data_IF_428939642848
#
_entry.id   IF_428939642848
#
_cell.length_a   1.000
_cell.length_b   1.000
_cell.length_c   1.000
_cell.angle_alpha   90.00
_cell.angle_beta   90.00
_cell.angle_gamma   90.00
#
_symmetry.space_group_name_H-M   'P 1'
#
loop_
_entity.id
_entity.type
_entity.pdbx_description
1 polymer ?
#
# COMPACT_ATOMS: atom_id res chain seq x y z
N UNK A 1 -6.82 -35.73 -66.48
CA UNK A 1 -7.53 -36.18 -65.95
C UNK A 1 -8.95 -36.21 -66.42
N UNK A 2 -9.80 -34.96 -65.94
CA UNK A 2 -11.51 -35.33 -66.10
C UNK A 2 -12.07 -35.87 -67.29
N UNK A 3 -11.20 -35.38 -68.69
CA UNK A 3 -11.61 -35.42 -70.22
C UNK A 3 -11.17 -36.39 -70.92
N UNK A 4 -10.17 -37.48 -69.58
CA UNK A 4 -10.01 -38.95 -70.16
C UNK A 4 -11.07 -39.98 -69.41
N UNK A 5 -11.53 -39.51 -68.25
CA UNK A 5 -12.73 -40.34 -67.55
C UNK A 5 -14.03 -40.19 -68.58
N UNK A 6 -14.27 -38.71 -69.19
CA UNK A 6 -15.48 -38.31 -70.28
C UNK A 6 -15.53 -38.89 -71.11
N UNK A 7 -14.22 -39.42 -72.06
CA UNK A 7 -13.74 -39.71 -73.01
C UNK A 7 -14.01 -41.91 -72.67
N UNK A 8 -14.16 -42.20 -71.57
CA UNK A 8 -13.83 -43.74 -71.33
C UNK A 8 -15.55 -43.78 -70.97
N UNK A 9 -16.50 -43.21 -71.07
CA UNK A 9 -17.93 -43.47 -70.40
C UNK A 9 -18.20 -43.65 -68.61
N UNK A 10 -16.92 -43.34 -68.18
CA UNK A 10 -17.13 -43.11 -67.15
C UNK A 10 -17.30 -42.03 -66.00
N UNK A 11 -18.97 -42.18 -65.96
CA UNK A 11 -19.57 -40.94 -65.53
C UNK A 11 -19.34 -40.35 -64.12
N UNK A 12 -19.20 -41.52 -63.11
CA UNK A 12 -18.61 -41.02 -61.78
C UNK A 12 -17.57 -40.38 -61.78
N UNK A 13 -16.92 -41.07 -62.03
CA UNK A 13 -15.19 -40.71 -62.31
C UNK A 13 -14.86 -39.04 -62.71
N UNK A 14 -15.47 -39.29 -63.82
CA UNK A 14 -15.68 -37.83 -64.60
C UNK A 14 -16.50 -36.57 -63.41
N UNK A 15 -17.48 -36.65 -62.98
CA UNK A 15 -18.31 -35.58 -62.11
C UNK A 15 -17.18 -35.75 -61.08
N UNK A 16 -16.94 -36.57 -60.59
CA UNK A 16 -15.60 -36.37 -59.26
C UNK A 16 -14.72 -35.37 -59.87
N UNK A 17 -14.09 -35.62 -60.43
CA UNK A 17 -12.98 -34.94 -60.94
C UNK A 17 -13.45 -33.84 -61.44
N UNK A 18 -13.92 -33.49 -62.25
CA UNK A 18 -15.34 -31.72 -62.59
C UNK A 18 -15.00 -31.49 -61.30
N UNK A 19 -16.05 -32.18 -60.58
CA UNK A 19 -16.29 -31.40 -59.34
C UNK A 19 -14.99 -30.72 -58.59
N UNK A 20 -14.14 -31.74 -57.99
CA UNK A 20 -12.77 -31.48 -57.62
C UNK A 20 -11.78 -30.12 -58.65
N UNK A 21 -11.75 -30.27 -59.60
CA UNK A 21 -11.23 -29.16 -60.28
C UNK A 21 -12.13 -27.71 -59.92
N UNK A 22 -13.33 -28.08 -60.65
CA UNK A 22 -13.95 -26.76 -59.67
C UNK A 22 -13.92 -26.32 -58.48
N UNK A 23 -13.97 -26.71 -57.54
CA UNK A 23 -13.99 -26.49 -55.85
C UNK A 23 -12.23 -26.08 -55.84
N UNK A 24 -11.07 -26.74 -56.65
CA UNK A 24 -9.73 -26.02 -56.79
C UNK A 24 -10.19 -24.44 -57.25
N UNK A 25 -10.26 -24.31 -57.90
CA UNK A 25 -10.54 -23.21 -58.86
C UNK A 25 -11.25 -22.11 -58.03
N UNK A 26 -12.19 -22.47 -57.55
CA UNK A 26 -13.29 -21.83 -56.46
C UNK A 26 -12.47 -21.40 -55.56
N UNK A 27 -11.62 -22.43 -54.78
CA UNK A 27 -10.48 -21.80 -53.30
C UNK A 27 -9.70 -20.80 -54.25
N UNK A 28 -8.82 -21.41 -55.06
CA UNK A 28 -7.65 -20.66 -55.49
C UNK A 28 -8.28 -19.34 -55.87
N UNK A 29 -9.43 -19.36 -56.56
CA UNK A 29 -9.94 -17.84 -56.85
C UNK A 29 -10.20 -16.92 -55.52
N UNK A 30 -10.93 -17.31 -54.50
CA UNK A 30 -11.58 -16.96 -53.49
C UNK A 30 -9.93 -16.66 -52.37
N UNK A 31 -9.29 -17.44 -52.40
CA UNK A 31 -7.77 -17.56 -51.86
C UNK A 31 -6.93 -15.72 -52.15
N UNK A 32 -6.99 -16.08 -53.75
CA UNK A 32 -6.27 -15.04 -54.44
C UNK A 32 -6.74 -13.65 -54.11
N UNK A 33 -8.34 -13.10 -54.05
CA UNK A 33 -9.00 -12.02 -53.67
C UNK A 33 -9.09 -11.81 -52.65
N UNK A 34 -8.76 -12.72 -51.71
CA UNK A 34 -8.79 -12.79 -50.21
C UNK A 34 -7.44 -11.39 -49.88
N UNK A 35 -6.48 -12.54 -50.53
CA UNK A 35 -4.86 -11.89 -50.45
C UNK A 35 -4.48 -10.60 -50.96
N UNK A 36 -5.46 -10.26 -52.20
CA UNK A 36 -5.23 -9.29 -52.49
C UNK A 36 -5.72 -8.46 -51.93
N UNK A 37 -7.18 -8.20 -51.42
CA UNK A 37 -7.99 -7.42 -50.30
C UNK A 37 -6.99 -7.45 -49.53
N UNK A 38 -6.40 -7.87 -48.38
CA UNK A 38 -5.29 -8.00 -47.27
C UNK A 38 -4.31 -7.11 -47.39
N UNK A 39 -4.13 -6.93 -49.00
CA UNK A 39 -2.84 -6.50 -49.62
C UNK A 39 -2.97 -5.17 -49.61
N UNK A 40 -3.97 -4.52 -50.33
CA UNK A 40 -4.79 -3.76 -50.49
C UNK A 40 -4.48 -2.83 -49.00
N UNK A 41 -3.39 -1.27 -49.20
CA UNK A 41 -3.64 -0.56 -47.95
C UNK A 41 -3.89 0.71 -47.99
N UNK A 42 -4.34 1.06 -49.13
CA UNK A 42 -4.69 2.27 -49.22
C UNK A 42 -6.52 2.34 -50.02
N UNK A 43 -7.21 2.74 -49.87
CA UNK A 43 -8.87 2.67 -50.32
C UNK A 43 -9.22 2.49 -52.00
N UNK A 44 -8.24 3.52 -52.42
CA UNK A 44 -7.87 3.42 -53.78
C UNK A 44 -7.71 1.74 -54.81
N UNK A 45 -6.84 1.65 -54.23
CA UNK A 45 -6.31 -0.41 -54.82
C UNK A 45 -7.10 -0.96 -54.17
N UNK A 46 -7.88 -0.80 -52.77
CA UNK A 46 -9.24 -1.68 -52.01
C UNK A 46 -10.25 -1.78 -53.57
N UNK A 47 -10.81 -0.66 -54.03
CA UNK A 47 -11.77 -0.12 -54.75
C UNK A 47 -11.52 -1.00 -56.52
N UNK A 48 -9.77 -0.78 -56.83
CA UNK A 48 -9.98 -1.34 -57.82
C UNK A 48 -10.24 -2.85 -57.97
N UNK A 49 -9.79 -3.72 -56.78
CA UNK A 49 -10.07 -4.72 -56.69
C UNK A 49 -11.57 -5.51 -56.65
N UNK A 50 -12.61 -4.26 -56.15
CA UNK A 50 -13.56 -4.90 -55.89
C UNK A 50 -14.54 -4.71 -57.14
N UNK A 51 -13.71 -3.23 -58.29
CA UNK A 51 -14.18 -3.06 -58.95
C UNK A 51 -13.49 -4.20 -60.17
N UNK A 52 -12.98 -5.18 -60.05
CA UNK A 52 -12.21 -6.14 -60.68
C UNK A 52 -12.93 -7.02 -60.67
N UNK A 53 -13.57 -7.50 -59.24
CA UNK A 53 -14.42 -8.86 -59.29
C UNK A 53 -16.12 -8.84 -59.81
N UNK A 54 -15.98 -7.17 -60.14
CA UNK A 54 -17.68 -7.06 -60.37
C UNK A 54 -17.46 -7.58 -62.42
N UNK A 55 -18.02 -8.31 -62.93
CA UNK A 55 -18.26 -8.56 -64.41
C UNK A 55 -18.25 -7.17 -65.26
N UNK A 56 -17.74 -6.68 -66.06
CA UNK A 56 -18.10 -5.39 -66.69
C UNK A 56 -18.98 -5.12 -67.35
N UNK A 57 -19.87 -6.63 -67.85
CA UNK A 57 -20.76 -6.36 -68.46
C UNK A 57 -21.59 -6.54 -67.82
N UNK A 58 -22.83 -6.37 -67.07
CA UNK A 58 -24.25 -6.52 -66.26
C UNK A 58 -24.92 -7.50 -67.13
N UNK A 59 -24.76 -8.86 -67.67
CA UNK A 59 -25.67 -9.57 -68.41
C UNK A 59 -26.71 -9.48 -67.89
N UNK A 60 -26.89 -9.73 -66.68
CA UNK A 60 -27.82 -10.05 -65.59
C UNK A 60 -28.77 -8.77 -64.62
N UNK A 61 -29.94 -8.69 -64.81
CA UNK A 61 -30.33 -7.58 -63.76
C UNK A 61 -30.09 -8.01 -62.38
N UNK A 62 -29.47 -6.65 -61.56
CA UNK A 62 -29.00 -6.65 -60.06
C UNK A 62 -29.31 -8.13 -59.34
N UNK A 63 -28.57 -8.87 -59.21
CA UNK A 63 -29.51 -10.13 -57.92
C UNK A 63 -29.92 -8.98 -56.74
N UNK A 64 -31.26 -9.57 -56.59
CA UNK A 64 -32.11 -8.93 -55.62
C UNK A 64 -31.57 -8.96 -54.03
N UNK A 65 -30.84 -8.41 -53.55
CA UNK A 65 -30.10 -7.92 -51.97
C UNK A 65 -31.63 -8.57 -51.40
N UNK A 66 -31.12 -9.87 -50.24
CA UNK A 66 -32.12 -10.34 -49.38
C UNK A 66 -31.71 -10.01 -47.98
N UNK A 67 -32.81 -9.12 -47.57
CA UNK A 67 -31.93 -8.39 -46.09
C UNK A 67 -33.36 -9.16 -45.60
N UNK A 68 -33.17 -10.00 -44.64
CA UNK A 68 -34.05 -11.19 -44.05
C UNK A 68 -34.97 -12.19 -45.11
N UNK A 69 -36.20 -11.72 -44.87
CA UNK A 69 -37.46 -11.85 -45.80
C UNK A 69 -38.26 -11.09 -47.41
N UNK A 70 -37.04 -10.34 -47.05
CA UNK A 70 -37.45 -8.96 -47.97
C UNK A 70 -36.33 -9.09 -49.22
N UNK A 71 -36.93 -9.24 -50.06
CA UNK A 71 -35.83 -8.87 -51.51
C UNK A 71 -36.25 -7.69 -51.95
N UNK A 72 -35.39 -7.05 -52.03
CA UNK A 72 -35.17 -5.61 -52.78
C UNK A 72 -34.40 -5.55 -53.81
N UNK A 73 -34.81 -4.56 -54.96
CA UNK A 73 -34.46 -3.96 -55.86
C UNK A 73 -33.90 -2.76 -55.89
N UNK A 74 -34.05 -1.80 -54.56
CA UNK A 74 -34.32 -0.90 -54.74
C UNK A 74 -32.97 0.11 -54.12
N UNK A 75 -31.78 0.36 -54.66
CA UNK A 75 -30.83 1.19 -54.95
C UNK A 75 -31.02 1.43 -53.04
N UNK A 76 -31.79 2.79 -52.71
CA UNK A 76 -31.34 3.72 -51.64
C UNK A 76 -31.81 2.50 -50.24
N UNK A 77 -32.98 1.49 -50.36
CA UNK A 77 -32.80 0.44 -49.43
C UNK A 77 -31.76 -0.52 -49.29
N UNK A 78 -31.15 -0.88 -50.33
CA UNK A 78 -29.51 -1.10 -50.07
C UNK A 78 -29.15 -0.49 -49.90
N UNK A 79 -28.81 0.76 -50.12
CA UNK A 79 -27.76 2.04 -49.64
C UNK A 79 -27.97 1.94 -47.87
N UNK A 80 -28.92 2.36 -47.36
CA UNK A 80 -29.60 2.29 -46.02
C UNK A 80 -29.19 0.74 -45.25
N UNK A 81 -29.76 -0.28 -45.95
CA UNK A 81 -28.94 -1.70 -45.35
C UNK A 81 -27.56 -1.58 -44.74
N UNK A 82 -26.72 -1.19 -45.97
CA UNK A 82 -25.72 -1.81 -45.82
C UNK A 82 -24.98 -0.26 -44.44
N UNK A 83 -25.49 1.37 -45.01
CA UNK A 83 -25.44 1.98 -43.77
C UNK A 83 -25.31 1.15 -42.40
N UNK A 84 -26.69 0.79 -42.08
CA UNK A 84 -27.43 0.41 -40.92
C UNK A 84 -26.39 -0.55 -40.70
N UNK A 85 -25.78 -1.61 -41.24
CA UNK A 85 -25.02 -2.86 -41.19
C UNK A 85 -23.88 -2.01 -40.72
N UNK A 86 -22.91 -1.29 -41.05
CA UNK A 86 -21.61 -0.65 -41.06
C UNK A 86 -21.74 -0.17 -39.40
N UNK A 87 -22.87 0.69 -39.23
CA UNK A 87 -22.94 1.58 -38.58
C UNK A 87 -22.72 0.75 -37.07
N UNK A 88 -23.97 -0.13 -37.12
CA UNK A 88 -23.62 -1.47 -36.30
C UNK A 88 -22.84 -2.04 -35.68
N UNK A 89 -21.68 -2.37 -36.52
CA UNK A 89 -20.41 -2.87 -36.33
C UNK A 89 -19.76 -1.81 -35.54
N UNK A 90 -19.62 -0.38 -36.02
CA UNK A 90 -18.86 0.62 -35.39
C UNK A 90 -19.55 0.67 -33.61
N UNK A 91 -20.45 0.53 -33.83
CA UNK A 91 -21.52 0.82 -32.28
C UNK A 91 -20.96 -0.55 -31.55
N UNK A 92 -20.81 -1.79 -32.16
CA UNK A 92 -20.40 -2.64 -31.46
C UNK A 92 -18.72 -2.39 -30.82
N UNK A 93 -17.76 -2.17 -31.94
CA UNK A 93 -16.81 -2.04 -31.65
C UNK A 93 -16.44 -0.91 -30.00
N UNK A 94 -17.08 0.36 -30.81
CA UNK A 94 -17.07 1.63 -29.73
C UNK A 94 -17.47 0.74 -27.70
N UNK A 95 -18.49 0.05 -28.44
CA UNK A 95 -19.42 -0.21 -27.17
C UNK A 95 -18.32 -1.37 -26.53
N UNK A 96 -17.18 -2.12 -27.40
CA UNK A 96 -16.66 -2.70 -26.63
C UNK A 96 -15.22 -2.37 -26.12
N UNK A 97 -15.32 -1.29 -26.77
CA UNK A 97 -13.52 -0.65 -26.14
C UNK A 97 -14.16 0.46 -25.28
N UNK A 98 -15.54 0.72 -24.90
CA UNK A 98 -15.81 1.26 -24.17
C UNK A 98 -15.65 0.22 -22.29
N UNK A 99 -16.24 -0.58 -22.51
CA UNK A 99 -16.34 -1.76 -21.98
C UNK A 99 -14.99 -2.13 -21.12
N UNK A 100 -14.31 -2.18 -21.73
CA UNK A 100 -12.60 -2.86 -21.63
C UNK A 100 -12.26 -1.45 -21.03
N UNK A 101 -12.32 -0.19 -21.16
CA UNK A 101 -11.89 0.79 -20.82
C UNK A 101 -12.12 0.67 -19.12
N UNK A 102 -13.31 0.93 -19.01
CA UNK A 102 -14.14 0.37 -17.66
C UNK A 102 -13.72 -0.56 -16.57
N UNK A 103 -14.03 -2.08 -17.45
CA UNK A 103 -13.03 -2.90 -16.66
C UNK A 103 -11.72 -2.05 -16.30
N UNK A 104 -10.53 -1.75 -16.76
CA UNK A 104 -9.58 -1.54 -16.54
C UNK A 104 -9.18 -0.75 -15.27
N UNK A 105 -10.23 0.45 -15.38
CA UNK A 105 -10.47 1.11 -14.09
C UNK A 105 -10.54 0.80 -12.95
N UNK A 106 -12.03 0.07 -13.25
CA UNK A 106 -12.25 -1.13 -12.50
C UNK A 106 -11.31 -1.45 -11.51
N UNK A 107 -10.11 -2.48 -12.07
CA UNK A 107 -9.44 -2.70 -11.40
C UNK A 107 -8.52 -2.26 -10.82
N UNK A 108 -8.22 -0.79 -11.47
CA UNK A 108 -7.01 0.06 -11.14
C UNK A 108 -7.63 0.34 -9.39
N UNK A 109 -9.22 0.76 -9.00
CA UNK A 109 -9.24 1.59 -8.08
C UNK A 109 -9.64 0.12 -7.42
N UNK A 110 -9.84 -1.23 -7.34
CA UNK A 110 -9.54 -2.47 -6.74
C UNK A 110 -8.44 -2.83 -5.73
N UNK A 111 -7.11 -2.07 -6.98
CA UNK A 111 -6.01 -2.18 -6.40
C UNK A 111 -5.21 -0.62 -5.28
N UNK A 112 -5.55 0.26 -5.48
CA UNK A 112 -5.79 0.87 -5.24
C UNK A 112 -6.52 1.09 -3.53
N UNK A 113 -7.54 0.52 -3.53
CA UNK A 113 -8.35 0.20 -2.49
C UNK A 113 -7.54 -0.73 -1.49
N UNK A 114 -7.33 -1.78 -2.15
CA UNK A 114 -6.48 -2.80 -1.47
C UNK A 114 -4.66 -1.81 -1.09
N UNK A 115 -4.29 -1.42 -1.65
CA UNK A 115 -2.66 -0.71 -1.32
C UNK A 115 -3.54 -0.09 0.04
N UNK A 116 -4.85 0.95 -0.35
CA UNK A 116 -5.12 2.25 1.34
C UNK A 116 -5.34 1.46 1.88
N UNK A 117 -5.63 -0.08 2.26
CA UNK A 117 -6.13 -1.31 3.22
C UNK A 117 -4.57 -1.70 3.93
N UNK A 118 -4.15 -1.83 3.27
CA UNK A 118 -2.52 -2.55 3.94
C UNK A 118 -1.38 -1.15 4.70
N UNK A 119 -1.68 -0.34 3.89
CA UNK A 119 -0.87 1.03 4.52
C UNK A 119 -1.89 1.40 5.94
N UNK A 120 -3.76 1.10 5.80
CA UNK A 120 -3.77 1.79 6.91
C UNK A 120 -3.07 0.11 8.15
N UNK A 121 -3.26 -0.75 7.81
CA UNK A 121 -2.87 -2.08 8.97
C UNK A 121 -1.49 -1.37 9.67
N UNK A 122 -0.78 -1.18 8.14
CA UNK A 122 1.09 -0.71 8.37
C UNK A 122 0.82 -0.20 9.37
N UNK A 123 0.20 1.24 9.46
CA UNK A 123 0.15 2.37 10.29
C UNK A 123 -0.37 2.13 11.95
N UNK A 124 -1.57 0.78 11.58
CA UNK A 124 -1.75 0.47 12.95
C UNK A 124 -0.95 -0.56 14.22
N UNK A 125 -0.32 -0.99 12.97
CA UNK A 125 0.99 -1.75 13.62
C UNK A 125 1.92 -1.22 14.08
N UNK A 126 2.72 0.06 13.36
CA UNK A 126 3.45 0.89 13.85
C UNK A 126 3.24 1.57 15.36
N UNK A 127 1.67 2.17 15.45
CA UNK A 127 1.45 2.63 16.52
C UNK A 127 1.26 1.57 18.31
N UNK A 128 1.05 0.32 17.47
CA UNK A 128 1.03 -0.66 18.61
C UNK A 128 2.24 -1.03 19.26
N UNK A 129 3.43 -1.50 18.18
CA UNK A 129 4.71 -1.31 18.27
C UNK A 129 5.37 -0.21 19.04
N UNK A 130 5.09 1.24 19.06
CA UNK A 130 5.38 2.27 19.73
C UNK A 130 4.98 2.36 21.17
N UNK A 131 3.76 1.51 20.94
CA UNK A 131 3.07 1.74 22.36
C UNK A 131 3.59 0.56 23.49
N UNK A 132 3.88 -0.26 23.36
CA UNK A 132 5.13 -1.46 23.94
C UNK A 132 6.11 -0.93 23.92
N UNK A 133 6.76 -0.77 23.25
CA UNK A 133 8.01 0.20 23.09
C UNK A 133 8.17 1.29 24.55
N UNK A 134 7.56 2.37 24.30
CA UNK A 134 7.13 2.81 25.37
C UNK A 134 7.24 2.41 27.17
N UNK A 135 6.02 1.37 26.73
CA UNK A 135 6.25 0.77 28.55
C UNK A 135 7.03 -0.14 28.68
N UNK A 136 7.90 -1.14 27.56
CA UNK A 136 9.07 -1.37 27.83
C UNK A 136 10.18 -0.26 28.54
N UNK A 137 10.41 0.58 27.89
CA UNK A 137 11.54 1.77 29.06
C UNK A 137 10.94 2.02 30.31
N UNK A 138 9.44 2.28 30.09
CA UNK A 138 9.16 3.11 31.72
C UNK A 138 9.34 1.76 32.44
N UNK A 139 9.39 0.71 32.23
CA UNK A 139 9.46 -0.56 33.23
C UNK A 139 11.14 -0.64 33.38
N UNK A 140 11.66 -0.08 32.43
CA UNK A 140 13.62 -0.24 32.64
C UNK A 140 13.92 0.80 33.45
N UNK A 141 13.06 2.12 33.42
CA UNK A 141 13.29 3.55 33.81
C UNK A 141 13.38 3.34 35.60
N UNK A 142 11.88 2.24 35.94
CA UNK A 142 11.84 1.73 37.20
C UNK A 142 12.66 0.76 38.11
N UNK A 143 12.99 0.23 36.87
CA UNK A 143 14.30 -0.81 37.84
C UNK A 143 15.03 -0.31 37.89
N UNK A 144 15.76 0.79 37.03
CA UNK A 144 17.36 1.37 37.15
C UNK A 144 16.90 2.51 38.49
N UNK A 145 15.82 3.42 38.74
CA UNK A 145 15.51 4.11 39.87
C UNK A 145 15.25 2.66 40.98
N UNK A 146 14.94 2.06 41.08
CA UNK A 146 15.10 0.97 42.59
C UNK A 146 16.70 0.76 43.00
N UNK A 147 17.04 0.29 41.97
CA UNK A 147 18.94 -0.02 42.00
C UNK A 147 19.50 1.38 42.27
N UNK A 148 19.35 2.74 41.96
CA UNK A 148 19.64 3.62 42.79
C UNK A 148 19.26 4.14 43.92
N UNK A 149 18.27 3.39 44.13
CA UNK A 149 17.59 3.89 46.09
C UNK A 149 18.23 2.78 46.79
N UNK A 150 18.37 1.21 46.10
CA UNK A 150 19.12 0.33 46.95
C UNK A 150 20.59 0.63 47.24
N UNK A 151 21.08 1.08 46.18
CA UNK A 151 22.76 2.05 46.32
C UNK A 151 22.59 2.89 47.26
N UNK A 152 21.98 3.51 47.65
CA UNK A 152 21.60 4.75 48.06
C UNK A 152 21.29 4.24 49.62
N UNK A 153 20.69 3.76 49.60
CA UNK A 153 20.63 3.13 51.41
C UNK A 153 21.91 1.91 51.93
N UNK A 154 22.24 1.67 50.86
CA UNK A 154 23.71 0.72 51.34
C UNK A 154 24.55 1.84 52.08
N UNK A 155 24.62 3.06 50.89
CA UNK A 155 25.77 3.91 51.06
C UNK A 155 25.54 4.82 52.58
N UNK A 156 24.02 5.09 52.51
CA UNK A 156 23.21 5.48 54.24
C UNK A 156 24.04 4.82 55.47
N UNK A 157 23.72 2.97 55.25
CA UNK A 157 23.57 2.34 56.20
C UNK A 157 25.33 2.28 56.43
N UNK A 158 26.30 2.41 55.24
CA UNK A 158 27.83 2.50 55.66
C UNK A 158 28.10 3.66 56.37
N UNK A 159 27.80 4.82 56.31
CA UNK A 159 27.73 6.04 56.99
C UNK A 159 27.37 5.89 58.41
N UNK A 160 25.99 5.62 58.35
CA UNK A 160 26.02 5.17 59.83
C UNK A 160 26.80 4.27 61.06
N UNK A 161 27.17 3.45 60.39
CA UNK A 161 28.03 2.41 60.56
C UNK A 161 29.51 3.06 60.54
N UNK A 162 29.84 3.84 59.94
CA UNK A 162 31.31 4.51 60.57
C UNK A 162 31.33 5.85 61.65
N UNK A 163 29.68 6.20 61.82
CA UNK A 163 29.21 7.06 62.73
C UNK A 163 29.03 6.54 64.44
N UNK A 164 29.14 4.98 63.98
CA UNK A 164 29.23 4.63 65.76
C UNK A 164 30.57 4.53 66.60
N UNK A 165 31.86 4.28 66.22
CA UNK A 165 33.00 4.32 66.79
C UNK A 165 33.10 5.98 67.20
N UNK A 166 32.94 7.14 67.00
CA UNK A 166 32.56 8.19 67.42
C UNK A 166 31.65 7.93 68.44
N UNK A 167 30.39 8.06 68.71
CA UNK A 167 29.53 8.07 69.52
C UNK A 167 30.00 7.51 70.81
N UNK A 168 30.49 6.20 70.91
CA UNK A 168 31.28 5.05 71.71
C UNK A 168 32.31 5.79 72.51
N UNK A 169 33.21 6.85 71.17
CA UNK A 169 34.01 7.09 71.86
C UNK A 169 34.18 8.54 73.00
N UNK A 170 32.58 8.91 72.39
CA UNK A 170 32.31 10.41 72.74
C UNK A 170 31.31 9.97 74.10
N UNK A 171 30.57 8.65 74.56
CA UNK A 171 30.19 8.39 75.46
C UNK A 171 31.35 7.90 76.34
N UNK A 172 32.10 6.88 76.20
CA UNK A 172 33.59 6.65 77.16
C UNK A 172 34.05 7.80 77.82
N UNK A 173 34.38 8.93 76.62
CA UNK A 173 34.92 10.28 77.15
C UNK A 173 33.84 11.35 78.73
N UNK A 174 32.77 11.20 77.78
CA UNK A 174 31.56 11.29 78.95
C UNK A 174 31.57 10.51 80.11
N UNK A 175 31.84 9.61 80.34
CA UNK A 175 31.68 8.67 81.61
C UNK A 175 33.53 9.18 82.15
N UNK A 176 33.95 9.12 81.37
CA UNK A 176 36.08 9.58 82.25
C UNK A 176 35.48 10.60 82.73
N UNK A 177 34.30 11.75 82.25
CA UNK A 177 34.66 13.08 82.38
C UNK A 177 33.25 13.31 83.62
N UNK A 178 32.60 12.18 84.11
CA UNK A 178 31.39 12.50 85.23
C UNK A 178 32.73 11.26 86.18
N UNK A 179 33.32 10.80 86.17
CA UNK A 179 33.86 10.19 87.09
C UNK A 179 34.90 11.00 87.87
N UNK A 180 35.95 12.12 86.96
CA UNK A 180 36.13 13.02 87.29
C UNK A 180 35.63 14.38 87.85
N UNK A 181 34.66 14.70 87.70
CA UNK A 181 33.58 15.45 88.33
C UNK A 181 33.19 14.71 89.82
N UNK A 182 33.26 13.25 90.06
CA UNK A 182 32.51 12.44 91.64
C UNK A 182 33.74 13.04 92.36
N UNK A 183 35.14 12.86 91.68
CA UNK A 183 36.01 12.74 92.54
C UNK A 183 36.91 14.13 93.18
N UNK A 184 36.39 14.94 92.34
CA UNK A 184 36.21 16.62 93.05
C UNK A 184 36.36 17.12 94.34
N UNK A 185 37.28 17.63 95.22
CA UNK A 185 36.58 18.36 96.24
C UNK A 185 35.68 18.97 96.69
N UNK A 186 34.30 18.84 97.67
CA UNK A 186 34.01 19.56 97.59
C UNK A 186 34.16 20.82 98.52
N UNK A 187 35.38 21.84 97.75
CA UNK A 187 35.46 23.17 98.46
C UNK A 187 34.60 24.04 98.87
N UNK A 188 34.05 24.30 99.82
CA UNK A 188 33.29 25.50 100.76
C UNK A 188 34.32 26.34 100.75
N UNK A 189 33.89 27.26 99.98
CA UNK A 189 34.18 28.57 100.27
C UNK A 189 33.28 29.84 99.89
N UNK A 190 33.26 30.99 100.42
CA UNK A 190 32.38 31.58 100.73
C UNK A 190 32.31 32.67 99.56
N UNK A 191 31.36 33.53 100.23
CA UNK A 191 31.24 35.46 99.67
C UNK A 191 31.80 35.64 97.96
N UNK A 192 31.20 36.01 97.33
CA UNK A 192 31.81 37.24 96.60
C UNK A 192 31.81 37.78 95.27
N UNK A 193 30.38 38.43 94.51
CA UNK A 193 30.46 39.00 93.26
C UNK A 193 31.29 39.38 92.17
N UNK A 194 31.11 39.01 91.07
CA UNK A 194 30.76 40.15 90.26
C UNK A 194 30.48 39.80 88.55
N UNK A 195 29.59 40.69 88.35
CA UNK A 195 29.64 40.58 86.65
C UNK A 195 30.47 40.27 85.68
N UNK A 196 29.65 39.41 84.59
CA UNK A 196 30.54 40.32 82.83
C UNK A 196 29.30 39.64 82.29
N UNK A 197 28.68 40.86 81.56
CA UNK A 197 27.41 40.18 80.03
C UNK A 197 28.23 39.59 78.85
N UNK A 198 27.63 40.19 77.85
CA UNK A 198 28.11 39.56 76.51
C UNK A 198 27.66 38.51 76.32
N UNK A 199 27.19 38.09 74.65
CA UNK A 199 26.49 38.77 73.99
C UNK A 199 25.46 37.57 72.87
N UNK A 200 24.54 38.61 72.59
CA UNK A 200 23.13 38.26 71.24
C UNK A 200 24.25 37.79 70.23
N UNK A 201 23.34 36.74 69.14
CA UNK A 201 23.23 36.63 68.09
C UNK A 201 22.38 35.38 67.45
N UNK A 202 21.12 35.16 67.50
CA UNK A 202 20.56 35.94 65.77
C UNK A 202 19.92 34.62 65.36
N UNK A 203 18.53 35.23 65.31
CA UNK A 203 17.69 33.71 64.52
C UNK A 203 17.38 34.14 63.37
N UNK A 204 17.83 33.48 62.44
CA UNK A 204 17.80 33.43 61.03
C UNK A 204 16.23 32.66 61.01
N UNK A 205 15.54 33.27 60.38
CA UNK A 205 13.71 32.79 60.13
C UNK A 205 14.67 32.66 58.76
N UNK A 206 14.47 31.44 57.96
CA UNK A 206 14.09 31.16 56.17
C UNK A 206 12.62 31.88 55.44
N UNK A 207 12.72 32.73 55.50
CA UNK A 207 12.12 33.88 54.39
C UNK A 207 11.09 32.60 53.40
N UNK A 208 9.86 32.79 53.00
CA UNK A 208 8.56 32.43 51.98
C UNK A 208 9.46 32.96 50.72
N UNK A 209 9.16 31.70 49.73
CA UNK A 209 8.57 32.05 48.70
C UNK A 209 9.76 31.63 47.49
N UNK A 210 9.04 31.02 46.82
CA UNK A 210 9.03 31.48 45.55
C UNK A 210 8.53 30.16 44.13
N UNK A 211 7.27 30.79 43.46
CA UNK A 211 6.75 30.12 42.64
C UNK A 211 7.57 30.66 41.62
N UNK A 212 7.77 29.24 40.54
CA UNK A 212 7.67 29.82 38.82
C UNK A 212 7.18 28.56 38.01
N UNK A 213 5.62 29.28 37.71
CA UNK A 213 5.16 28.12 36.12
C UNK A 213 5.75 27.83 35.56
N UNK A 214 5.07 26.78 35.05
CA UNK A 214 5.09 25.33 33.82
C UNK A 214 4.98 26.48 32.51
N UNK A 215 5.66 26.26 32.06
CA UNK A 215 5.28 26.21 30.49
C UNK A 215 4.62 25.09 29.69
#
# INVERSE_FOLDING_TARGET
MRDKYHSLGMWAEYRFWRNRTKYIIDTSKQQYYNDMIKDSKDSKTLWKCIHSLNPSNPSKPHELITTGDHKTTDHKEIANTFNNYFTSCVEKLRHNRIKNYCIGLEAERNQLQLAMNALKESNKIIYQTSLLEKDSINEQIKKEAAIEMEKSMIQIKEIQLKKRPAKNLQRENKEKWQKAQKKAPKKKDDKGTKKVKIARLARITPTDGKSWKRN
#
